data_IF_700913403872
#
_entry.id   IF_700913403872
#
_cell.length_a   1.000
_cell.length_b   1.000
_cell.length_c   1.000
_cell.angle_alpha   90.00
_cell.angle_beta   90.00
_cell.angle_gamma   90.00
#
_symmetry.space_group_name_H-M   'P 1'
#
loop_
_entity.id
_entity.type
_entity.pdbx_description
1 polymer ?
#
# COMPACT_ATOMS: atom_id res chain seq x y z
N UNK A 1 -29.31 -38.63 2.99
CA UNK A 1 -28.10 -38.10 3.71
C UNK A 1 -27.11 -37.93 3.05
N UNK A 2 -27.58 -36.39 2.13
CA UNK A 2 -26.66 -36.34 0.98
C UNK A 2 -26.55 -34.69 1.23
N UNK A 3 -27.35 -33.46 1.82
CA UNK A 3 -27.28 -32.21 2.23
C UNK A 3 -26.34 -32.00 2.55
N UNK A 4 -25.46 -32.58 3.56
CA UNK A 4 -24.18 -32.12 4.25
C UNK A 4 -22.86 -32.39 3.44
N UNK A 5 -22.97 -32.72 2.36
CA UNK A 5 -21.46 -32.99 1.33
C UNK A 5 -21.71 -31.54 0.78
N UNK A 6 -22.78 -30.85 0.33
CA UNK A 6 -22.15 -29.96 -0.46
C UNK A 6 -22.11 -28.79 0.51
N UNK A 7 -22.43 -28.42 1.78
CA UNK A 7 -21.83 -27.44 2.37
C UNK A 7 -20.10 -27.74 2.66
N UNK A 8 -19.85 -28.96 2.47
CA UNK A 8 -18.13 -29.07 2.89
C UNK A 8 -17.32 -28.55 1.50
N UNK A 9 -18.18 -28.53 0.77
CA UNK A 9 -17.29 -28.49 -0.65
C UNK A 9 -17.68 -26.84 -0.77
N UNK A 10 -18.63 -26.79 -0.69
CA UNK A 10 -18.71 -24.67 -0.48
C UNK A 10 -17.71 -23.77 0.42
N UNK A 11 -17.83 -24.79 1.47
CA UNK A 11 -16.39 -24.02 2.74
C UNK A 11 -14.75 -24.13 2.19
N UNK A 12 -14.84 -25.57 1.57
CA UNK A 12 -13.35 -25.62 0.58
C UNK A 12 -13.04 -25.09 -0.14
N UNK A 13 -13.92 -24.34 -0.98
CA UNK A 13 -13.85 -23.41 -2.21
C UNK A 13 -13.49 -21.84 -2.14
N UNK A 14 -14.40 -20.96 -0.48
CA UNK A 14 -14.59 -20.43 -0.19
C UNK A 14 -12.58 -20.38 0.93
N UNK A 15 -12.53 -21.30 1.31
CA UNK A 15 -10.82 -21.02 2.20
C UNK A 15 -9.77 -21.41 0.92
N UNK A 16 -9.71 -21.96 -0.36
CA UNK A 16 -8.73 -21.63 -1.53
C UNK A 16 -8.39 -20.05 -2.09
N UNK A 17 -9.39 -18.87 -1.67
CA UNK A 17 -8.93 -17.70 -1.98
C UNK A 17 -7.65 -17.00 -0.84
N UNK A 18 -7.60 -17.50 0.15
CA UNK A 18 -6.82 -16.49 1.28
C UNK A 18 -5.47 -17.09 1.37
N UNK A 19 -5.02 -15.82 0.21
CA UNK A 19 -3.60 -15.31 1.07
C UNK A 19 -2.29 -15.87 0.53
N UNK A 20 -1.85 -15.71 -0.66
CA UNK A 20 -0.67 -15.88 -1.14
C UNK A 20 -0.41 -14.66 -1.71
N UNK A 21 -0.12 -13.01 -1.09
CA UNK A 21 -0.09 -12.28 -0.87
C UNK A 21 1.74 -12.42 -0.63
N UNK A 22 2.48 -13.08 -1.32
CA UNK A 22 3.53 -13.25 -0.93
C UNK A 22 4.21 -11.77 -0.94
N UNK A 23 4.27 -11.72 0.60
CA UNK A 23 4.92 -9.78 0.65
C UNK A 23 6.39 -10.14 0.01
N UNK A 24 6.55 -10.07 -0.76
CA UNK A 24 7.98 -9.44 -1.59
C UNK A 24 8.46 -8.36 -1.23
N UNK A 25 9.60 -8.67 0.07
CA UNK A 25 10.26 -7.78 0.47
C UNK A 25 11.32 -7.30 -0.65
N UNK A 26 10.47 -5.62 -1.06
CA UNK A 26 11.13 -4.83 -1.97
C UNK A 26 12.66 -4.74 -1.10
N UNK A 27 13.46 -4.81 -1.57
CA UNK A 27 14.38 -4.50 -1.66
C UNK A 27 14.98 -2.62 -1.64
N UNK A 28 14.61 -2.19 -0.45
CA UNK A 28 14.61 -0.54 -0.37
C UNK A 28 15.78 -0.14 -0.36
N UNK A 29 16.96 -1.11 -0.92
CA UNK A 29 18.53 -0.49 -0.81
C UNK A 29 18.57 0.46 -1.58
N UNK A 30 17.68 0.39 -3.30
CA UNK A 30 17.97 1.28 -4.25
C UNK A 30 16.75 2.32 -4.30
N UNK A 31 16.91 3.36 -3.49
CA UNK A 31 15.99 4.67 -3.73
C UNK A 31 15.77 4.77 -5.06
N UNK A 32 14.45 4.90 -5.28
CA UNK A 32 13.75 4.98 -6.81
C UNK A 32 14.26 6.32 -7.38
N UNK A 33 14.72 6.34 -8.56
CA UNK A 33 15.75 6.89 -9.43
C UNK A 33 14.49 7.92 -9.96
N UNK A 34 13.30 7.46 -10.97
CA UNK A 34 12.15 8.25 -11.82
C UNK A 34 11.10 8.67 -10.56
N UNK A 35 10.12 9.50 -11.43
CA UNK A 35 8.98 10.07 -10.57
C UNK A 35 7.83 8.93 -10.66
N UNK A 36 8.34 7.88 -11.75
CA UNK A 36 7.71 6.83 -12.06
C UNK A 36 7.38 5.48 -10.68
N UNK A 37 8.77 5.57 -10.55
CA UNK A 37 9.51 4.57 -9.28
C UNK A 37 9.02 4.79 -8.31
N UNK A 38 8.78 6.01 -7.89
CA UNK A 38 8.51 6.69 -6.33
C UNK A 38 6.73 6.38 -6.54
N UNK A 39 6.36 7.19 -7.66
CA UNK A 39 4.70 6.54 -7.40
C UNK A 39 4.46 4.92 -7.06
N UNK A 40 5.18 3.94 -7.60
CA UNK A 40 4.88 2.91 -7.98
C UNK A 40 5.07 2.33 -6.18
N UNK A 41 6.27 2.57 -5.63
CA UNK A 41 6.44 2.67 -4.75
C UNK A 41 5.65 3.28 -3.37
N UNK A 42 5.16 4.05 -3.41
CA UNK A 42 4.07 5.33 -2.56
C UNK A 42 2.97 4.04 -2.59
N UNK A 43 2.29 3.52 -3.76
CA UNK A 43 1.21 2.47 -3.97
C UNK A 43 1.69 1.54 -3.00
N UNK A 44 2.54 0.88 -3.18
CA UNK A 44 2.90 -0.33 -1.99
C UNK A 44 2.79 0.17 -0.80
N UNK A 45 3.35 1.55 -0.13
CA UNK A 45 3.26 1.54 1.19
C UNK A 45 1.73 2.21 1.50
N UNK A 46 1.12 2.54 0.65
CA UNK A 46 -0.46 2.70 0.64
C UNK A 46 -1.32 1.27 1.10
N UNK A 47 -1.21 0.83 0.45
CA UNK A 47 -1.51 -0.64 0.72
C UNK A 47 -1.40 -1.18 1.60
N UNK A 48 -0.04 -1.34 2.21
CA UNK A 48 0.49 -1.55 3.33
C UNK A 48 0.06 -1.04 4.52
N UNK A 49 -0.19 0.13 4.55
CA UNK A 49 -0.74 1.05 5.37
C UNK A 49 -2.62 0.86 5.58
N UNK A 50 -3.17 0.42 4.54
CA UNK A 50 -4.54 -0.06 4.56
C UNK A 50 -4.81 -1.24 5.05
N UNK A 51 -3.87 -2.26 5.08
CA UNK A 51 -4.04 -3.89 5.53
C UNK A 51 -3.57 -3.00 7.15
N UNK A 52 -2.70 -2.81 7.53
CA UNK A 52 -2.28 -2.56 8.65
C UNK A 52 -2.06 -1.02 8.96
N UNK A 53 -3.14 -0.41 9.34
CA UNK A 53 -3.52 0.90 9.79
C UNK A 53 -2.35 1.69 11.12
N UNK A 54 -2.05 0.65 11.71
CA UNK A 54 -0.64 0.90 12.90
C UNK A 54 0.33 0.67 12.33
N UNK A 55 0.88 0.33 11.23
CA UNK A 55 2.41 0.06 10.75
C UNK A 55 2.93 1.67 10.64
N UNK A 56 3.63 1.94 11.81
CA UNK A 56 4.21 3.31 11.34
C UNK A 56 5.40 3.31 10.24
N UNK A 57 5.80 1.74 10.49
CA UNK A 57 6.96 2.13 9.07
C UNK A 57 6.13 2.51 7.35
N UNK A 58 5.14 2.22 7.04
CA UNK A 58 4.19 1.95 6.08
C UNK A 58 3.96 3.29 6.38
N UNK A 59 3.30 4.08 6.89
CA UNK A 59 2.87 5.65 7.47
C UNK A 59 4.01 6.38 6.82
N UNK A 60 4.99 6.63 7.65
CA UNK A 60 6.55 7.08 7.73
C UNK A 60 6.61 7.10 5.90
N UNK A 61 6.81 5.66 5.67
CA UNK A 61 7.30 5.63 4.11
C UNK A 61 6.20 6.70 3.39
N UNK A 62 5.11 6.18 2.91
CA UNK A 62 4.07 6.96 2.31
C UNK A 62 4.13 8.36 2.70
N UNK A 63 4.50 9.00 4.10
CA UNK A 63 4.60 10.45 3.56
C UNK A 63 6.01 10.61 2.96
N UNK A 64 7.01 10.33 3.17
CA UNK A 64 8.16 10.40 2.69
C UNK A 64 7.87 10.31 0.88
N UNK A 65 7.59 9.66 0.60
CA UNK A 65 7.32 9.15 -0.81
C UNK A 65 6.15 10.54 -1.47
N UNK A 66 5.27 10.46 -0.70
CA UNK A 66 4.08 11.51 -1.02
C UNK A 66 4.76 12.82 -1.13
N UNK A 67 6.01 13.58 -0.06
CA UNK A 67 6.39 14.28 -0.06
C UNK A 67 7.67 14.61 -0.77
N UNK A 68 8.36 13.83 -1.39
CA UNK A 68 9.05 13.47 -2.87
C UNK A 68 8.51 13.87 -3.43
N UNK A 69 7.38 13.03 -4.14
CA UNK A 69 6.53 13.67 -5.65
C UNK A 69 5.97 14.33 -5.50
N UNK A 70 5.29 15.42 -4.64
CA UNK A 70 4.82 16.55 -4.21
C UNK A 70 6.07 17.54 -4.73
N UNK A 71 7.40 17.57 -4.48
CA UNK A 71 7.99 18.34 -5.07
C UNK A 71 8.59 18.05 -6.35
N UNK A 72 8.24 17.30 -7.06
CA UNK A 72 8.62 17.08 -8.27
C UNK A 72 7.28 17.16 -9.18
N UNK A 73 6.53 17.62 -8.68
CA UNK A 73 5.31 18.09 -9.34
C UNK A 73 5.87 19.65 -9.54
N UNK A 74 5.20 19.56 -11.32
CA UNK A 74 5.01 21.17 -11.76
C UNK A 74 3.70 22.22 -11.58
N UNK A 75 2.78 20.83 -11.74
CA UNK A 75 1.28 21.73 -11.36
C UNK A 75 0.87 21.58 -9.50
N UNK A 76 0.72 22.93 -9.21
CA UNK A 76 0.87 23.20 -7.65
C UNK A 76 -0.58 22.18 -6.98
N UNK A 77 -1.74 22.07 -7.93
CA UNK A 77 -2.79 21.50 -7.60
C UNK A 77 -2.40 20.26 -6.97
N UNK A 78 -1.62 19.18 -8.23
CA UNK A 78 -1.28 18.08 -8.03
C UNK A 78 -0.09 18.28 -6.70
N UNK A 79 0.50 19.04 -6.16
CA UNK A 79 1.74 19.39 -5.60
C UNK A 79 1.07 19.79 -4.16
N UNK A 80 -0.25 20.26 -4.42
CA UNK A 80 -0.68 20.41 -2.47
C UNK A 80 -1.17 19.13 -2.28
N UNK A 81 -2.18 18.73 -3.23
CA UNK A 81 -3.30 17.27 -3.11
C UNK A 81 -1.43 16.54 -2.38
N UNK A 82 -0.31 16.04 -3.13
CA UNK A 82 0.74 15.14 -2.58
C UNK A 82 1.18 15.32 -0.77
N UNK A 83 1.15 17.08 -1.02
CA UNK A 83 1.57 17.64 0.36
C UNK A 83 0.74 17.16 1.43
N UNK A 84 -0.56 17.45 0.87
CA UNK A 84 -1.75 17.07 1.60
C UNK A 84 -1.53 15.79 2.47
N UNK A 85 -1.18 14.28 1.41
CA UNK A 85 -1.43 13.25 1.65
C UNK A 85 0.09 13.10 2.49
N UNK A 86 0.99 13.84 2.14
CA UNK A 86 2.15 13.13 2.92
C UNK A 86 1.87 14.20 4.51
N UNK A 87 1.21 15.21 5.10
CA UNK A 87 0.62 15.66 5.82
C UNK A 87 0.31 14.25 6.83
N UNK A 88 -1.04 13.91 6.17
CA UNK A 88 -2.09 13.35 6.69
C UNK A 88 -1.56 11.72 6.80
N UNK A 89 -0.32 10.80 6.58
CA UNK A 89 0.10 10.03 6.84
C UNK A 89 1.15 10.33 7.98
N UNK A 90 2.06 11.53 7.80
CA UNK A 90 2.88 11.80 9.07
C UNK A 90 2.21 11.96 10.36
N UNK A 91 0.86 12.48 10.53
CA UNK A 91 0.00 13.20 11.61
C UNK A 91 -0.41 11.32 11.97
N UNK A 92 -0.74 10.60 11.11
CA UNK A 92 -0.94 9.13 11.97
C UNK A 92 -0.13 8.22 12.07
N UNK A 93 1.28 8.36 11.89
CA UNK A 93 2.80 7.52 11.92
C UNK A 93 2.90 8.25 13.81
#
# INVERSE_FOLDING_TARGET
MKLNYLYVIIILIVSGNLSLNSFAQADYSTMPCTLQEEKSVLEKFKAEAVQDPMNYTSLCRASLFSARIGRRQSNNDMKNQYFTEAKNYAERA
#
